data_IF_505496214967
#
_entry.id   IF_505496214967
#
_cell.length_a   1.000
_cell.length_b   1.000
_cell.length_c   1.000
_cell.angle_alpha   90.00
_cell.angle_beta   90.00
_cell.angle_gamma   90.00
#
_symmetry.space_group_name_H-M   'P 1'
#
loop_
_entity.id
_entity.type
_entity.pdbx_description
1 polymer ?
#
# COMPACT_ATOMS: atom_id res chain seq x y z
N UNK A 1 16.62 46.82 21.13
CA UNK A 1 15.99 45.52 20.11
C UNK A 1 16.39 44.10 20.82
N UNK A 2 15.02 43.56 21.43
CA UNK A 2 15.21 42.08 21.64
C UNK A 2 16.08 41.22 20.49
N UNK A 3 16.75 40.36 20.73
CA UNK A 3 17.26 39.82 19.46
C UNK A 3 16.55 38.29 19.68
N UNK A 4 15.81 38.33 18.18
CA UNK A 4 15.21 37.13 17.98
C UNK A 4 15.70 35.60 19.13
N UNK A 5 17.05 35.26 19.10
CA UNK A 5 17.73 34.21 19.83
C UNK A 5 17.62 34.41 21.57
N UNK A 6 17.11 35.57 22.11
CA UNK A 6 16.72 35.87 23.49
C UNK A 6 15.53 35.40 23.64
N UNK A 7 14.83 34.98 22.93
CA UNK A 7 13.41 34.36 23.47
C UNK A 7 13.23 33.04 24.12
N UNK A 8 12.39 32.84 24.73
CA UNK A 8 12.37 31.15 25.63
C UNK A 8 12.28 30.27 24.16
N UNK A 9 12.69 29.03 25.00
CA UNK A 9 12.54 27.90 23.91
C UNK A 9 11.25 27.53 23.17
N UNK A 10 10.39 27.57 24.10
CA UNK A 10 8.87 27.34 24.06
C UNK A 10 7.89 28.33 22.79
N UNK A 11 9.11 29.60 22.48
CA UNK A 11 8.25 30.68 22.01
C UNK A 11 9.00 29.96 20.63
N UNK A 12 10.88 29.77 20.71
CA UNK A 12 10.88 29.37 19.18
C UNK A 12 10.62 27.86 18.81
N UNK A 13 10.11 27.49 19.88
CA UNK A 13 8.83 25.53 19.59
C UNK A 13 7.81 26.70 18.78
N UNK A 14 7.08 27.21 19.47
CA UNK A 14 6.11 27.70 18.55
C UNK A 14 5.96 27.83 17.18
N UNK A 15 7.34 28.99 17.29
CA UNK A 15 7.53 29.57 16.17
C UNK A 15 7.87 28.77 15.16
N UNK A 16 8.91 27.68 15.14
CA UNK A 16 9.35 26.45 14.09
C UNK A 16 8.23 26.27 14.42
N UNK A 17 7.12 25.48 14.37
CA UNK A 17 5.62 24.83 14.13
C UNK A 17 4.86 25.68 13.66
N UNK A 18 5.21 26.96 13.86
CA UNK A 18 4.05 27.65 12.62
C UNK A 18 4.45 27.98 11.29
N UNK A 19 5.79 27.04 10.74
CA UNK A 19 6.23 26.97 9.36
C UNK A 19 5.77 26.43 8.40
N UNK A 20 5.05 27.27 7.51
CA UNK A 20 3.78 26.45 6.35
C UNK A 20 4.65 25.57 5.92
N UNK A 21 5.60 25.44 5.21
CA UNK A 21 6.51 24.58 4.32
C UNK A 21 7.80 23.83 4.95
N UNK A 22 7.87 22.53 5.00
CA UNK A 22 9.43 21.92 5.26
C UNK A 22 10.68 22.74 4.64
N UNK A 23 10.52 23.15 3.29
CA UNK A 23 11.90 23.93 3.05
C UNK A 23 12.02 25.38 3.84
N UNK A 24 10.79 26.61 4.43
CA UNK A 24 10.99 26.90 5.53
C UNK A 24 11.11 26.55 6.67
N UNK A 25 10.86 25.57 7.25
CA UNK A 25 11.41 24.49 8.56
C UNK A 25 12.89 24.81 8.14
N UNK A 26 13.57 23.74 7.29
CA UNK A 26 14.79 23.65 7.12
C UNK A 26 15.55 24.64 6.93
N UNK A 27 15.44 25.80 6.11
CA UNK A 27 15.71 27.21 6.53
C UNK A 27 16.00 27.93 7.40
N UNK A 28 15.17 27.66 8.52
CA UNK A 28 15.27 28.64 9.73
C UNK A 28 16.01 27.59 10.78
N UNK A 29 15.95 26.65 10.58
CA UNK A 29 16.48 25.94 11.66
C UNK A 29 18.45 25.79 11.12
N UNK A 30 18.60 26.05 10.08
CA UNK A 30 19.89 25.91 9.65
C UNK A 30 20.67 27.61 10.11
N UNK A 31 19.59 28.55 10.52
CA UNK A 31 20.53 29.96 9.97
C UNK A 31 21.13 30.22 11.63
N UNK A 32 20.83 29.35 12.90
CA UNK A 32 21.72 29.17 14.29
C UNK A 32 21.62 28.13 14.55
N UNK A 33 22.51 27.79 15.44
CA UNK A 33 22.84 26.38 16.48
C UNK A 33 21.81 26.50 17.60
N UNK A 34 21.09 27.58 17.96
CA UNK A 34 20.10 27.64 19.44
C UNK A 34 18.55 27.13 18.91
N UNK A 35 18.08 27.76 17.32
CA UNK A 35 17.14 27.01 16.28
C UNK A 35 17.52 25.44 16.33
N UNK A 36 18.84 25.35 15.65
CA UNK A 36 18.92 24.11 14.92
C UNK A 36 18.91 23.32 16.76
N UNK A 37 19.20 23.36 17.94
CA UNK A 37 19.31 23.23 19.40
C UNK A 37 17.95 22.96 19.48
N UNK A 38 16.53 23.96 19.32
CA UNK A 38 15.62 23.51 19.90
C UNK A 38 15.19 22.80 18.94
N UNK A 39 15.29 22.40 17.03
CA UNK A 39 14.67 21.72 16.78
C UNK A 39 14.74 20.39 16.92
N UNK A 40 16.47 20.01 17.27
CA UNK A 40 16.47 18.24 17.31
C UNK A 40 15.94 17.68 18.79
N UNK A 41 16.06 19.06 19.72
CA UNK A 41 15.16 18.79 21.39
C UNK A 41 13.58 18.43 20.72
N UNK A 42 13.40 18.69 20.02
CA UNK A 42 11.29 18.94 19.57
C UNK A 42 10.85 18.23 18.48
N UNK A 43 12.08 17.53 17.69
CA UNK A 43 11.74 17.32 16.53
C UNK A 43 10.13 16.60 16.51
N UNK A 44 9.71 15.68 17.32
CA UNK A 44 8.75 14.93 17.23
C UNK A 44 7.68 15.78 17.39
N UNK A 45 7.42 17.06 18.24
CA UNK A 45 6.15 17.78 18.24
C UNK A 45 6.10 19.02 16.94
N UNK A 46 7.63 19.12 16.40
CA UNK A 46 7.56 19.78 14.81
C UNK A 46 6.83 19.21 13.98
N UNK A 47 7.28 17.75 13.41
CA UNK A 47 6.78 16.99 12.89
C UNK A 47 5.78 16.27 12.99
N UNK A 48 5.08 16.31 14.29
CA UNK A 48 3.74 15.66 14.22
C UNK A 48 2.69 17.20 13.35
N UNK A 49 3.45 18.26 13.66
CA UNK A 49 2.16 19.69 13.48
C UNK A 49 2.53 19.59 11.62
N UNK A 50 3.55 19.71 11.59
CA UNK A 50 4.13 20.44 10.00
C UNK A 50 3.79 19.42 9.13
N UNK A 51 4.07 18.09 9.31
CA UNK A 51 4.31 16.82 8.78
C UNK A 51 2.48 16.40 8.63
N UNK A 52 1.60 16.69 9.08
CA UNK A 52 0.50 16.27 9.25
C UNK A 52 -0.20 17.34 8.48
N UNK A 53 0.41 18.83 8.01
CA UNK A 53 -0.04 19.84 7.30
C UNK A 53 0.30 19.97 5.76
N UNK A 54 1.58 19.16 5.92
CA UNK A 54 2.05 19.14 4.37
C UNK A 54 2.37 17.51 3.41
N UNK A 55 1.70 16.73 4.36
CA UNK A 55 2.10 14.90 4.31
C UNK A 55 0.39 14.61 4.49
N UNK A 56 0.00 14.70 2.73
CA UNK A 56 -1.08 14.07 3.01
C UNK A 56 -1.33 12.79 3.78
N UNK A 57 -1.73 11.73 4.43
CA UNK A 57 -1.97 10.82 5.17
C UNK A 57 -1.03 9.92 6.32
N UNK A 58 -0.27 11.27 6.70
CA UNK A 58 0.96 11.77 7.33
C UNK A 58 0.92 10.42 8.21
N UNK A 59 0.26 10.13 9.23
CA UNK A 59 0.19 8.87 10.07
C UNK A 59 0.80 7.45 9.01
N UNK A 60 -0.08 6.84 8.14
CA UNK A 60 -0.32 5.80 7.68
C UNK A 60 1.64 6.09 6.55
N UNK A 61 1.91 7.07 6.44
CA UNK A 61 3.38 7.21 5.66
C UNK A 61 3.93 7.22 6.68
N UNK A 62 4.02 7.08 8.04
CA UNK A 62 5.21 6.78 9.05
C UNK A 62 4.66 5.17 9.64
N UNK A 63 3.78 4.96 9.73
CA UNK A 63 3.62 3.76 9.69
C UNK A 63 4.33 2.40 8.75
N UNK A 64 3.92 3.08 7.26
CA UNK A 64 4.76 2.43 5.93
C UNK A 64 5.91 2.60 6.17
N UNK A 65 6.27 3.67 6.28
CA UNK A 65 7.83 4.06 6.56
C UNK A 65 8.43 2.83 7.24
N UNK A 66 8.42 3.03 8.39
CA UNK A 66 8.63 2.03 9.46
C UNK A 66 8.56 0.81 9.13
N UNK A 67 7.63 0.39 8.59
CA UNK A 67 7.27 -1.05 8.63
C UNK A 67 8.54 -1.52 7.10
N UNK A 68 8.44 -0.78 6.01
CA UNK A 68 9.45 -0.84 5.38
C UNK A 68 11.07 -0.84 5.80
N UNK A 69 11.32 0.26 6.59
CA UNK A 69 12.77 0.14 7.20
C UNK A 69 12.65 -1.26 8.01
N UNK A 70 12.01 -1.64 9.00
CA UNK A 70 12.39 -2.84 9.46
C UNK A 70 12.56 -3.93 8.98
N UNK A 71 11.92 -3.97 7.31
CA UNK A 71 11.79 -5.57 6.63
C UNK A 71 13.30 -5.08 5.58
N UNK A 72 13.55 -3.71 5.58
CA UNK A 72 14.92 -3.82 5.15
C UNK A 72 16.09 -4.10 5.69
N UNK A 73 16.08 -3.64 6.79
CA UNK A 73 17.16 -3.70 7.85
C UNK A 73 17.26 -5.16 8.32
N UNK A 74 16.25 -6.15 8.20
CA UNK A 74 16.70 -7.36 8.33
C UNK A 74 16.95 -8.16 6.81
N UNK A 75 16.72 -7.55 5.43
CA UNK A 75 16.85 -7.90 4.55
C UNK A 75 18.51 -7.66 4.18
N UNK A 76 19.16 -6.98 4.98
CA UNK A 76 20.36 -5.87 4.86
C UNK A 76 21.34 -7.04 5.98
N UNK A 77 20.32 -7.64 6.72
CA UNK A 77 21.49 -8.86 7.62
C UNK A 77 21.18 -10.42 6.98
N UNK A 78 20.40 -10.45 5.59
CA UNK A 78 20.18 -11.48 4.91
C UNK A 78 18.52 -12.61 6.06
N UNK A 79 18.31 -12.00 6.85
CA UNK A 79 17.51 -12.46 7.76
C UNK A 79 15.84 -12.26 7.12
N UNK A 80 14.94 -12.63 7.89
CA UNK A 80 13.30 -12.56 7.61
C UNK A 80 12.91 -11.63 8.71
N UNK A 81 11.78 -10.58 8.29
CA UNK A 81 11.34 -9.74 9.42
C UNK A 81 10.75 -10.71 10.42
N UNK A 82 10.45 -10.02 11.80
CA UNK A 82 10.12 -10.83 13.01
C UNK A 82 8.42 -11.20 12.63
N UNK A 83 8.57 -12.82 13.02
CA UNK A 83 7.36 -13.20 13.35
C UNK A 83 6.93 -13.62 14.51
N UNK A 84 5.82 -13.06 15.04
CA UNK A 84 4.73 -11.77 14.11
C UNK A 84 5.50 -10.56 13.95
N UNK A 85 5.04 -9.96 12.79
CA UNK A 85 5.44 -8.67 12.55
C UNK A 85 4.75 -7.49 13.70
N UNK A 86 6.10 -6.47 14.04
CA UNK A 86 6.11 -5.85 15.48
C UNK A 86 4.88 -4.52 15.01
N UNK A 87 3.60 -4.61 14.91
CA UNK A 87 2.56 -3.70 14.24
C UNK A 87 2.21 -2.77 15.03
N UNK A 88 2.52 -2.87 16.70
CA UNK A 88 2.10 -2.12 17.35
C UNK A 88 3.00 -1.32 17.78
N UNK A 89 4.13 -1.27 16.99
CA UNK A 89 5.31 -0.35 17.35
C UNK A 89 5.33 0.67 16.49
N UNK A 90 4.63 0.44 15.05
CA UNK A 90 4.71 1.29 13.57
C UNK A 90 3.90 2.74 14.47
N UNK A 91 2.91 2.85 15.26
CA UNK A 91 2.10 3.98 14.74
C UNK A 91 3.15 5.28 15.69
N UNK A 92 2.52 6.62 15.78
CA UNK A 92 3.29 7.56 16.17
C UNK A 92 2.77 7.68 17.76
N UNK A 93 1.90 6.94 18.38
CA UNK A 93 1.65 6.79 19.38
C UNK A 93 2.58 5.98 20.36
N UNK A 94 2.98 4.82 19.73
CA UNK A 94 3.66 4.21 20.40
C UNK A 94 5.33 4.30 20.28
N UNK A 95 5.89 4.86 18.92
CA UNK A 95 7.01 5.64 19.09
C UNK A 95 7.17 7.42 18.45
N UNK A 96 8.17 7.98 19.42
CA UNK A 96 8.33 8.98 18.56
C UNK A 96 8.69 9.50 17.51
N UNK A 97 9.20 10.64 16.43
CA UNK A 97 9.48 10.60 15.35
C UNK A 97 10.88 10.76 15.54
N UNK A 98 11.39 10.24 14.61
CA UNK A 98 13.10 10.57 14.48
C UNK A 98 13.85 11.43 13.37
N UNK A 99 15.03 11.47 13.57
CA UNK A 99 15.50 11.87 12.09
C UNK A 99 15.47 10.63 10.71
N UNK A 100 15.58 9.60 11.39
CA UNK A 100 15.21 8.41 10.08
C UNK A 100 14.22 8.53 9.71
N UNK A 101 13.36 9.13 10.93
CA UNK A 101 12.00 8.43 10.33
C UNK A 101 11.42 9.28 9.39
N UNK A 102 12.02 10.76 9.85
CA UNK A 102 11.95 12.35 8.49
C UNK A 102 12.50 12.00 7.04
N UNK A 103 13.87 11.42 6.84
CA UNK A 103 14.36 11.23 5.75
C UNK A 103 13.95 9.90 5.13
N UNK A 104 13.10 8.72 5.70
CA UNK A 104 12.46 8.12 4.68
C UNK A 104 10.90 8.76 4.63
N UNK A 105 10.31 9.47 5.50
CA UNK A 105 8.87 9.98 4.78
C UNK A 105 9.23 11.04 3.84
N UNK A 106 9.96 11.74 3.69
CA UNK A 106 10.27 12.63 2.51
C UNK A 106 10.20 12.20 1.34
N UNK A 107 10.86 10.71 1.59
CA UNK A 107 11.20 9.65 0.38
C UNK A 107 9.88 9.11 -0.58
N UNK A 108 8.86 8.55 1.23
CA UNK A 108 7.89 8.01 0.73
C UNK A 108 6.78 9.10 0.22
N UNK A 109 6.42 9.82 0.56
CA UNK A 109 5.64 11.21 -0.02
C UNK A 109 6.64 11.66 -1.33
N UNK A 110 7.45 11.82 -1.84
CA UNK A 110 8.03 11.99 -3.11
C UNK A 110 7.15 11.02 -3.90
N UNK A 111 8.10 9.72 -3.67
CA UNK A 111 7.56 8.31 -4.04
C UNK A 111 6.10 8.23 -4.60
N UNK A 112 4.71 8.33 -3.53
CA UNK A 112 2.95 8.51 -3.49
C UNK A 112 2.96 9.63 -4.51
N UNK A 113 3.71 10.73 -4.19
CA UNK A 113 3.23 12.04 -5.34
C UNK A 113 3.75 11.97 -7.10
N UNK A 114 4.62 10.73 -7.14
CA UNK A 114 4.85 10.66 -8.35
C UNK A 114 3.94 9.61 -8.98
N UNK A 115 3.09 8.71 -8.27
CA UNK A 115 2.50 7.58 -8.58
C UNK A 115 1.02 8.49 -8.72
N UNK A 116 0.96 9.55 -7.70
CA UNK A 116 -0.67 10.24 -7.70
C UNK A 116 -0.37 11.27 -9.24
N UNK A 117 0.80 11.87 -9.69
CA UNK A 117 0.81 12.15 -11.17
C UNK A 117 0.57 11.31 -12.17
N UNK A 118 1.13 10.27 -12.08
CA UNK A 118 1.26 9.15 -13.26
C UNK A 118 0.02 8.92 -13.18
N UNK A 119 -0.97 8.23 -12.04
CA UNK A 119 -2.19 8.03 -12.30
C UNK A 119 -3.48 9.63 -12.88
N UNK A 120 -3.43 10.40 -12.31
CA UNK A 120 -3.96 11.36 -12.70
C UNK A 120 -3.76 11.76 -14.27
N UNK A 121 -2.91 11.31 -14.71
CA UNK A 121 -2.13 11.73 -16.47
C UNK A 121 -2.83 10.66 -17.46
N UNK A 122 -2.24 8.99 -16.94
CA UNK A 122 -1.94 8.49 -17.90
C UNK A 122 -2.71 7.22 -17.38
N UNK A 123 -4.30 7.28 -16.68
CA UNK A 123 -5.07 6.27 -16.60
C UNK A 123 -6.23 7.29 -16.95
N UNK A 124 -7.27 5.99 -17.53
CA UNK A 124 -8.71 6.47 -18.43
C UNK A 124 -9.38 6.94 -17.43
N UNK A 125 -9.13 7.29 -16.14
CA UNK A 125 -10.20 8.30 -15.12
C UNK A 125 -10.08 8.89 -14.78
N UNK A 126 -8.27 9.26 -14.49
CA UNK A 126 -7.31 10.19 -13.78
C UNK A 126 -7.66 11.73 -14.43
N UNK A 127 -7.76 11.60 -15.86
CA UNK A 127 -7.51 13.25 -15.80
C UNK A 127 -9.26 13.62 -16.11
N UNK A 128 -10.06 12.91 -16.27
CA UNK A 128 -11.98 12.75 -15.85
C UNK A 128 -11.78 13.80 -14.07
N UNK A 129 -11.08 12.74 -13.59
CA UNK A 129 -11.23 13.23 -12.23
C UNK A 129 -10.67 14.84 -12.05
N UNK A 130 -9.38 14.67 -12.49
CA UNK A 130 -8.13 15.94 -12.37
C UNK A 130 -9.21 17.15 -12.80
N UNK A 131 -9.89 17.20 -13.74
CA UNK A 131 -10.74 18.23 -14.45
C UNK A 131 -11.81 18.60 -13.97
N UNK A 132 -12.71 17.59 -12.93
CA UNK A 132 -14.03 17.92 -11.92
C UNK A 132 -13.02 18.36 -10.50
N UNK A 133 -11.94 17.94 -10.10
CA UNK A 133 -12.04 18.12 -8.77
C UNK A 133 -10.60 18.62 -8.42
N UNK A 134 -9.52 19.40 -9.62
CA UNK A 134 -8.47 20.42 -9.65
C UNK A 134 -9.17 22.19 -10.04
N UNK A 135 -8.60 22.99 -9.11
CA UNK A 135 -9.42 24.27 -9.51
C UNK A 135 -8.55 24.26 -10.62
N UNK A 136 -9.22 25.29 -11.70
CA UNK A 136 -9.06 25.45 -13.14
C UNK A 136 -7.58 26.54 -13.22
N UNK A 137 -7.85 26.97 -11.58
CA UNK A 137 -6.35 27.67 -11.81
C UNK A 137 -5.27 27.53 -10.71
N UNK A 138 -3.93 27.14 -11.00
CA UNK A 138 -3.00 26.59 -10.71
C UNK A 138 -2.39 27.64 -9.35
N UNK A 139 -3.17 29.04 -9.23
CA UNK A 139 -2.73 30.07 -8.77
C UNK A 139 -3.99 29.93 -7.17
N UNK A 140 -5.17 29.32 -7.65
CA UNK A 140 -6.40 29.65 -6.54
C UNK A 140 -5.95 28.13 -5.39
N UNK A 141 -6.46 28.45 -4.11
CA UNK A 141 -6.25 27.43 -3.03
C UNK A 141 -6.89 25.98 -3.48
N UNK A 142 -6.47 24.71 -3.48
CA UNK A 142 -6.75 23.96 -4.03
C UNK A 142 -8.13 23.22 -3.05
N UNK A 143 -8.95 22.93 -4.02
CA UNK A 143 -10.38 22.76 -3.51
C UNK A 143 -10.69 21.70 -2.16
N UNK A 144 -11.75 21.87 -1.17
CA UNK A 144 -11.96 20.95 -0.14
C UNK A 144 -11.94 19.27 -0.56
N UNK A 145 -12.34 19.12 -1.81
CA UNK A 145 -12.83 17.74 -2.60
C UNK A 145 -11.26 17.15 -2.82
N UNK A 146 -10.39 17.90 -3.39
CA UNK A 146 -9.02 17.67 -4.25
C UNK A 146 -8.31 17.57 -2.98
N UNK A 147 -8.25 18.12 -1.60
CA UNK A 147 -7.66 17.69 -0.18
C UNK A 147 -7.75 16.23 0.29
N UNK A 148 -9.32 16.24 0.08
CA UNK A 148 -9.95 14.94 0.74
C UNK A 148 -9.70 13.79 -0.17
N UNK A 149 -9.62 14.09 -1.66
CA UNK A 149 -9.22 12.82 -2.70
C UNK A 149 -7.62 12.70 -2.66
N UNK A 150 -6.73 13.66 -1.82
CA UNK A 150 -5.82 13.48 -2.40
C UNK A 150 -5.13 12.40 -1.28
N UNK A 151 -5.66 13.10 -0.18
CA UNK A 151 -5.47 12.48 1.25
C UNK A 151 -5.87 10.97 1.38
N UNK A 152 -7.44 10.77 0.66
CA UNK A 152 -7.47 8.96 0.88
C UNK A 152 -6.78 8.38 -0.33
N UNK A 153 -6.45 8.69 -1.27
CA UNK A 153 -5.19 8.27 -2.07
C UNK A 153 -3.80 7.53 -1.83
N UNK A 154 -3.41 8.72 -1.08
CA UNK A 154 -2.31 8.21 -0.34
C UNK A 154 -2.33 7.65 0.89
N UNK A 155 -3.23 7.89 1.61
CA UNK A 155 -3.90 6.64 2.37
C UNK A 155 -3.54 5.08 1.75
N UNK A 156 -4.82 4.78 0.88
CA UNK A 156 -5.01 3.46 0.24
C UNK A 156 -3.44 3.19 -0.46
N UNK A 157 -2.59 3.99 -0.68
CA UNK A 157 -1.35 3.62 -1.34
C UNK A 157 -0.02 3.08 -0.05
N UNK A 158 -0.20 4.03 0.99
CA UNK A 158 0.55 3.84 1.94
C UNK A 158 0.43 2.52 2.81
N UNK A 159 -1.07 2.53 2.58
CA UNK A 159 -1.61 1.09 3.50
C UNK A 159 -1.47 -0.26 2.46
N UNK A 160 -1.24 -0.11 0.55
CA UNK A 160 -0.92 -1.30 0.04
C UNK A 160 0.45 -1.75 0.39
N UNK A 161 1.07 -0.22 0.21
CA UNK A 161 2.63 -0.87 0.48
C UNK A 161 2.99 -1.20 2.02
N UNK A 162 2.19 -0.80 2.76
CA UNK A 162 2.34 -1.92 4.46
C UNK A 162 2.15 -3.21 3.79
N UNK A 163 1.22 -3.36 3.30
CA UNK A 163 1.39 -4.66 3.46
C UNK A 163 2.23 -5.63 2.85
N UNK A 164 3.40 -5.30 1.90
CA UNK A 164 4.45 -6.15 1.46
C UNK A 164 5.69 -6.17 2.34
N UNK A 165 6.53 -4.94 3.36
CA UNK A 165 7.03 -5.74 4.42
C UNK A 165 6.19 -6.38 5.77
N UNK A 166 5.05 -6.58 5.83
CA UNK A 166 4.69 -7.43 6.85
C UNK A 166 4.46 -8.56 6.02
N UNK A 167 3.81 -8.73 5.35
CA UNK A 167 3.95 -10.26 4.69
C UNK A 167 4.83 -10.88 4.17
N UNK A 168 6.29 -10.53 3.72
CA UNK A 168 6.82 -10.62 2.86
C UNK A 168 7.59 -12.02 3.14
N UNK A 169 7.97 -12.21 4.88
CA UNK A 169 8.03 -13.82 5.52
C UNK A 169 7.51 -14.79 4.54
N UNK A 170 5.91 -14.47 5.20
CA UNK A 170 5.00 -15.43 4.77
C UNK A 170 4.77 -15.96 3.31
N UNK A 171 5.25 -15.04 2.34
CA UNK A 171 5.56 -15.63 0.74
C UNK A 171 6.19 -16.12 0.48
N UNK A 172 7.81 -15.22 1.12
CA UNK A 172 9.06 -15.59 0.94
C UNK A 172 9.76 -17.25 1.81
N UNK A 173 9.15 -16.96 2.58
CA UNK A 173 9.59 -18.35 3.52
C UNK A 173 9.54 -19.62 2.92
N UNK A 174 8.30 -20.02 2.11
CA UNK A 174 7.63 -21.46 1.08
C UNK A 174 8.91 -21.67 -0.38
N UNK A 175 10.00 -20.35 -0.25
CA UNK A 175 10.62 -20.55 -1.64
C UNK A 175 11.87 -20.74 -1.14
N UNK A 176 12.05 -21.07 0.25
CA UNK A 176 13.48 -20.78 0.79
C UNK A 176 14.06 -22.42 1.50
N UNK A 177 12.91 -22.44 2.46
CA UNK A 177 13.00 -23.97 3.27
C UNK A 177 11.38 -24.31 3.53
N UNK A 178 11.05 -25.79 3.69
CA UNK A 178 10.61 -26.99 4.02
C UNK A 178 10.46 -27.93 3.94
N UNK A 179 9.83 -28.82 4.96
CA UNK A 179 9.79 -30.06 4.77
C UNK A 179 9.32 -30.88 3.72
N UNK A 180 9.74 -31.38 2.92
CA UNK A 180 9.16 -31.91 1.59
C UNK A 180 9.43 -30.89 0.24
N UNK A 181 10.32 -29.82 0.37
CA UNK A 181 10.52 -29.28 -0.74
C UNK A 181 11.16 -30.15 -1.78
N UNK A 182 10.48 -30.14 -3.26
CA UNK A 182 11.23 -30.87 -4.00
C UNK A 182 12.24 -30.43 -4.62
N UNK A 183 12.75 -31.33 -5.46
CA UNK A 183 14.19 -31.58 -6.00
C UNK A 183 14.44 -30.33 -6.86
N UNK A 184 15.38 -29.48 -7.12
CA UNK A 184 15.23 -28.27 -7.95
C UNK A 184 13.81 -27.73 -8.32
N UNK A 185 13.61 -27.06 -7.04
CA UNK A 185 12.14 -26.17 -6.83
C UNK A 185 12.39 -25.46 -7.68
N UNK A 186 11.38 -24.62 -8.61
CA UNK A 186 11.63 -23.97 -9.37
C UNK A 186 13.25 -23.40 -9.78
N UNK A 187 13.88 -24.32 -10.04
CA UNK A 187 15.33 -24.10 -10.91
C UNK A 187 15.21 -23.45 -12.11
N UNK A 188 14.17 -24.33 -12.92
CA UNK A 188 14.04 -24.41 -14.76
C UNK A 188 13.02 -23.37 -14.74
N UNK A 189 12.68 -22.73 -14.15
CA UNK A 189 11.01 -22.45 -14.21
C UNK A 189 11.26 -21.42 -16.00
N UNK A 190 12.30 -20.70 -15.53
CA UNK A 190 12.54 -19.68 -17.32
C UNK A 190 12.59 -20.67 -18.64
N UNK A 191 12.81 -21.76 -18.17
CA UNK A 191 13.35 -23.07 -19.52
C UNK A 191 11.67 -23.31 -19.82
N UNK A 192 10.82 -23.48 -18.85
CA UNK A 192 9.41 -24.27 -18.76
C UNK A 192 8.66 -23.48 -19.26
N UNK A 193 8.35 -22.63 -19.64
CA UNK A 193 7.70 -21.58 -20.32
C UNK A 193 6.21 -20.90 -19.64
N UNK A 194 6.77 -20.95 -18.31
CA UNK A 194 6.15 -20.24 -16.98
C UNK A 194 5.25 -21.29 -16.18
N UNK A 195 5.27 -23.10 -16.83
CA UNK A 195 4.62 -23.90 -15.83
C UNK A 195 5.19 -24.09 -14.60
N UNK A 196 4.41 -24.81 -13.27
CA UNK A 196 4.56 -25.34 -12.50
C UNK A 196 4.33 -26.52 -12.46
N UNK A 197 5.02 -27.62 -12.23
CA UNK A 197 4.69 -29.54 -11.61
C UNK A 197 4.05 -29.34 -10.64
N UNK A 198 3.21 -30.02 -10.92
CA UNK A 198 2.12 -30.67 -9.47
C UNK A 198 2.67 -30.79 -8.45
N UNK A 199 4.33 -31.28 -8.37
CA UNK A 199 4.74 -31.67 -6.90
C UNK A 199 5.25 -30.57 -6.47
N UNK A 200 5.68 -29.51 -7.29
CA UNK A 200 5.83 -27.99 -6.64
C UNK A 200 4.48 -27.07 -6.49
N UNK A 201 3.44 -27.45 -6.92
CA UNK A 201 2.13 -26.95 -6.78
C UNK A 201 1.65 -27.51 -5.21
N UNK A 202 2.22 -28.67 -5.17
CA UNK A 202 1.10 -29.44 -3.98
C UNK A 202 2.18 -29.14 -2.57
N UNK A 203 3.26 -28.81 -2.86
CA UNK A 203 4.57 -28.21 -1.94
C UNK A 203 3.61 -26.47 -1.55
N UNK A 204 3.43 -25.98 -2.68
CA UNK A 204 3.25 -24.71 -1.99
C UNK A 204 1.86 -24.90 -1.58
N UNK A 205 1.15 -25.34 -1.70
CA UNK A 205 -0.16 -25.55 -1.14
C UNK A 205 -0.19 -26.22 0.02
N UNK A 206 0.88 -26.69 0.82
CA UNK A 206 0.75 -26.92 2.07
C UNK A 206 0.96 -26.12 2.76
N UNK A 207 1.73 -24.87 2.60
CA UNK A 207 1.73 -23.68 3.25
C UNK A 207 -0.06 -22.66 2.84
N UNK A 208 -0.43 -22.40 4.10
CA UNK A 208 -1.86 -21.83 3.82
C UNK A 208 -2.04 -20.43 2.83
N UNK A 209 -0.91 -19.71 2.87
CA UNK A 209 -0.57 -18.63 1.98
C UNK A 209 -0.73 -18.78 0.67
N UNK A 210 -0.77 -20.02 -0.07
CA UNK A 210 -0.77 -20.65 -1.21
C UNK A 210 -2.20 -21.62 -1.17
N UNK A 211 -2.30 -21.80 -0.40
CA UNK A 211 -3.70 -22.87 -0.76
C UNK A 211 -5.07 -21.35 0.02
N UNK A 212 -5.78 -20.93 -1.67
CA UNK A 212 -6.64 -20.15 -1.53
C UNK A 212 -7.71 -20.48 -0.88
N UNK A 213 -8.22 -21.62 -1.07
CA UNK A 213 -9.36 -22.26 0.18
C UNK A 213 -9.02 -22.30 0.63
N UNK A 214 -8.12 -22.86 1.67
CA UNK A 214 -7.78 -22.92 3.31
C UNK A 214 -8.79 -21.80 4.22
N UNK A 215 -9.57 -20.85 4.27
CA UNK A 215 -9.96 -19.87 4.71
C UNK A 215 -9.76 -19.77 5.96
N UNK A 216 -10.42 -20.82 6.54
CA UNK A 216 -9.73 -21.10 7.77
C UNK A 216 -8.40 -21.35 8.79
N UNK A 217 -7.57 -21.23 7.88
CA UNK A 217 -6.21 -20.85 8.43
C UNK A 217 -5.35 -20.03 7.54
N UNK A 218 -6.11 -18.85 7.21
CA UNK A 218 -5.77 -17.66 6.83
C UNK A 218 -5.47 -16.79 8.31
N UNK A 219 -6.00 -16.96 9.43
CA UNK A 219 -6.08 -16.20 10.54
C UNK A 219 -4.60 -16.12 11.14
N UNK A 220 -3.75 -17.17 11.08
CA UNK A 220 -2.78 -17.09 11.60
C UNK A 220 -1.51 -16.07 10.40
N UNK A 221 -1.97 -15.51 9.43
CA UNK A 221 -1.58 -15.07 8.56
C UNK A 221 -1.48 -13.75 8.60
N UNK A 222 -3.34 -13.70 8.48
CA UNK A 222 -3.76 -11.96 8.29
C UNK A 222 -4.13 -11.56 8.86
N UNK A 223 -4.74 -12.35 10.18
CA UNK A 223 -5.66 -11.61 11.39
C UNK A 223 -4.93 -10.25 11.90
N UNK A 224 -3.24 -10.41 12.04
CA UNK A 224 -3.07 -9.08 12.49
C UNK A 224 -3.14 -7.86 11.84
N UNK A 225 -2.46 -7.89 10.59
CA UNK A 225 -2.86 -7.12 9.76
C UNK A 225 -4.21 -6.50 9.46
N UNK A 226 -4.81 -7.27 8.99
CA UNK A 226 -6.31 -7.08 8.95
C UNK A 226 -6.88 -6.48 10.15
N UNK A 227 -7.12 -6.61 11.37
CA UNK A 227 -7.64 -6.42 12.80
C UNK A 227 -6.62 -4.55 12.71
N UNK A 228 -4.84 -4.49 12.45
CA UNK A 228 -4.73 -3.32 12.51
C UNK A 228 -5.29 -2.43 11.42
N UNK A 229 -5.66 -2.56 10.26
CA UNK A 229 -6.57 -2.24 8.90
C UNK A 229 -7.50 -1.48 9.42
N UNK A 230 -8.42 -2.38 10.40
CA UNK A 230 -9.54 -2.20 11.04
C UNK A 230 -9.71 -0.90 12.20
N UNK A 231 -8.69 -1.27 12.45
CA UNK A 231 -8.88 -0.19 13.85
C UNK A 231 -8.40 1.17 13.45
N UNK A 232 -7.64 1.30 12.40
CA UNK A 232 -6.86 2.45 11.64
C UNK A 232 -8.24 3.15 10.91
N UNK A 233 -9.37 2.55 10.91
CA UNK A 233 -10.34 3.69 10.23
C UNK A 233 -11.55 3.67 11.47
N UNK A 234 -11.02 3.87 12.62
CA UNK A 234 -11.82 3.68 13.93
C UNK A 234 -12.01 5.72 13.88
N UNK A 235 -10.94 6.48 13.33
CA UNK A 235 -10.78 7.99 13.34
C UNK A 235 -12.30 8.20 12.45
N UNK A 236 -12.36 8.01 11.30
CA UNK A 236 -12.80 8.17 9.94
C UNK A 236 -14.54 7.87 10.02
N UNK A 237 -14.84 7.37 11.01
CA UNK A 237 -16.39 7.22 11.75
C UNK A 237 -17.10 7.97 11.74
N UNK A 238 -16.63 9.48 11.84
CA UNK A 238 -17.64 10.71 12.52
C UNK A 238 -17.36 11.43 11.00
N UNK A 239 -16.57 11.16 10.52
CA UNK A 239 -16.57 12.27 9.06
C UNK A 239 -17.13 11.18 8.35
N UNK A 240 -17.95 10.01 7.83
CA UNK A 240 -18.50 9.17 6.70
C UNK A 240 -19.96 9.30 7.38
N UNK A 241 -20.48 10.19 8.90
CA UNK A 241 -21.56 9.97 9.10
C UNK A 241 -22.42 10.99 7.79
N UNK A 242 -21.69 11.45 7.17
CA UNK A 242 -22.09 12.61 5.87
C UNK A 242 -22.22 12.21 4.49
N UNK A 243 -22.04 10.83 4.26
CA UNK A 243 -21.69 9.99 3.02
C UNK A 243 -22.54 9.23 3.07
N UNK A 244 -23.69 8.75 1.79
CA UNK A 244 -24.41 7.79 1.60
C UNK A 244 -23.58 6.60 2.63
N UNK A 245 -24.42 5.53 3.16
CA UNK A 245 -23.46 4.74 3.68
C UNK A 245 -23.85 3.07 2.62
N UNK A 246 -22.63 2.96 2.03
CA UNK A 246 -22.50 2.21 1.04
C UNK A 246 -22.03 0.84 1.46
N UNK A 247 -21.92 0.63 2.82
CA UNK A 247 -22.21 -0.78 3.27
C UNK A 247 -23.48 -1.83 2.82
N UNK A 248 -23.41 -2.88 2.55
CA UNK A 248 -24.68 -3.35 2.03
C UNK A 248 -25.56 -3.55 3.31
N UNK A 249 -26.73 -3.51 2.85
CA UNK A 249 -27.93 -3.59 4.27
C UNK A 249 -28.19 -5.11 4.69
N UNK A 250 -27.84 -6.36 3.63
CA UNK A 250 -28.21 -7.77 4.19
C UNK A 250 -26.66 -8.53 4.86
N UNK A 251 -26.21 -7.43 4.83
CA UNK A 251 -24.86 -8.27 5.19
C UNK A 251 -24.55 -8.10 6.60
N UNK A 252 -24.24 -8.94 7.74
CA UNK A 252 -23.81 -8.87 8.78
C UNK A 252 -22.56 -8.75 9.19
N UNK A 253 -22.32 -7.31 9.61
CA UNK A 253 -20.94 -7.79 10.01
C UNK A 253 -20.48 -8.15 11.30
N UNK A 254 -19.45 -8.25 11.63
CA UNK A 254 -18.82 -9.37 12.97
C UNK A 254 -18.96 -8.00 14.33
N UNK A 255 -19.52 -8.95 15.45
CA UNK A 255 -20.27 -8.34 16.61
C UNK A 255 -19.37 -7.51 16.94
N UNK A 256 -17.95 -6.84 16.89
CA UNK A 256 -16.83 -5.82 17.17
C UNK A 256 -17.22 -5.10 16.18
N UNK A 257 -18.10 -4.82 15.17
CA UNK A 257 -18.35 -3.32 14.40
C UNK A 257 -19.85 -2.90 14.67
N UNK A 258 -19.78 -1.45 14.64
CA UNK A 258 -21.09 -1.19 14.49
C UNK A 258 -21.12 -1.17 12.97
N UNK A 259 -22.31 -0.89 12.18
CA UNK A 259 -22.74 -0.69 11.33
C UNK A 259 -22.06 0.84 10.31
N UNK A 260 -22.23 1.97 10.85
CA UNK A 260 -20.85 2.90 10.93
C UNK A 260 -19.59 2.55 10.62
N UNK A 261 -18.68 1.89 11.12
CA UNK A 261 -17.65 1.28 11.30
C UNK A 261 -17.19 0.32 10.24
N UNK A 262 -18.18 -0.73 10.37
CA UNK A 262 -18.50 -1.50 8.97
C UNK A 262 -17.93 -1.22 8.03
N UNK A 263 -18.86 0.74 7.19
CA UNK A 263 -18.89 0.89 6.53
C UNK A 263 -17.58 1.92 6.42
N UNK A 264 -16.81 2.65 7.21
CA UNK A 264 -15.55 2.62 6.97
C UNK A 264 -14.63 1.75 6.89
N UNK A 265 -14.73 0.59 7.30
CA UNK A 265 -13.73 -0.57 6.75
C UNK A 265 -13.76 -1.02 5.39
N UNK A 266 -15.20 -0.87 4.72
CA UNK A 266 -15.65 -1.60 3.56
C UNK A 266 -14.75 -0.59 2.24
N UNK A 267 -15.31 0.91 2.90
CA UNK A 267 -14.73 1.90 1.70
C UNK A 267 -13.17 1.89 1.65
N UNK A 268 -12.23 1.56 3.05
CA UNK A 268 -11.03 1.82 3.47
C UNK A 268 -10.26 0.38 2.59
N UNK A 269 -10.90 -0.94 2.85
CA UNK A 269 -10.97 -1.51 2.03
C UNK A 269 -10.64 -1.81 0.79
N UNK A 270 -11.55 -0.71 -0.01
CA UNK A 270 -12.16 -0.96 -1.61
C UNK A 270 -10.63 -0.12 -1.76
N UNK A 271 -10.47 1.09 -1.12
CA UNK A 271 -9.66 2.09 -1.63
C UNK A 271 -8.12 1.42 -1.96
N UNK A 272 -8.07 0.50 -1.05
CA UNK A 272 -6.46 -0.06 -0.73
C UNK A 272 -6.25 -1.18 -1.51
N UNK A 273 -7.58 -2.05 -1.77
CA UNK A 273 -7.73 -2.91 -3.29
C UNK A 273 -7.44 -2.76 -4.23
N UNK A 274 -7.72 -1.02 -4.81
CA UNK A 274 -8.20 -0.76 -6.02
C UNK A 274 -6.34 0.00 -6.04
N UNK A 275 -5.66 0.39 -4.79
CA UNK A 275 -4.61 1.02 -5.08
C UNK A 275 -3.24 -0.43 -5.62
N UNK A 276 -3.62 -1.44 -4.57
CA UNK A 276 -2.87 -2.65 -4.81
C UNK A 276 -3.17 -3.16 -6.14
N UNK A 277 -4.00 -3.17 -6.67
CA UNK A 277 -4.40 -3.26 -7.83
C UNK A 277 -3.67 -2.33 -9.07
N UNK A 278 -4.13 -1.08 -9.11
CA UNK A 278 -3.29 -0.57 -9.88
C UNK A 278 -1.81 -0.77 -9.47
N UNK A 279 -1.00 -0.96 -8.44
CA UNK A 279 0.44 -0.99 -8.75
C UNK A 279 0.98 -2.08 -9.38
N UNK A 280 0.30 -2.88 -10.19
CA UNK A 280 0.50 -4.10 -10.70
C UNK A 280 0.86 -4.00 -12.30
N UNK A 281 -0.36 -2.65 -12.35
CA UNK A 281 -0.30 -2.72 -13.78
C UNK A 281 1.47 -1.99 -14.63
N UNK A 282 2.04 -2.85 -15.50
CA UNK A 282 3.41 -2.93 -16.10
C UNK A 282 3.85 -1.41 -16.33
N UNK A 283 2.95 -0.04 -16.73
CA UNK A 283 3.08 1.36 -16.85
C UNK A 283 3.59 1.50 -16.15
N UNK A 284 3.08 1.33 -14.57
CA UNK A 284 4.05 2.26 -14.12
C UNK A 284 5.32 2.30 -13.20
N UNK A 285 6.31 0.93 -13.62
CA UNK A 285 6.83 0.69 -13.49
C UNK A 285 8.18 0.24 -14.26
N UNK A 286 8.92 0.76 -14.75
CA UNK A 286 9.99 0.17 -15.91
C UNK A 286 10.74 -0.65 -15.54
N UNK A 287 11.68 -1.71 -16.36
CA UNK A 287 12.63 -2.48 -15.69
C UNK A 287 13.64 -1.27 -15.80
N UNK A 288 14.79 -1.08 -14.67
CA UNK A 288 16.01 -0.23 -15.00
C UNK A 288 16.93 -1.04 -15.84
N UNK A 289 16.95 -0.68 -17.13
CA UNK A 289 18.01 -0.59 -18.02
C UNK A 289 19.14 0.16 -17.74
N UNK A 290 20.25 -0.11 -17.76
CA UNK A 290 21.59 0.74 -17.25
C UNK A 290 21.45 2.05 -18.34
N UNK A 291 20.43 2.57 -18.61
CA UNK A 291 20.63 4.07 -19.45
C UNK A 291 20.64 4.99 -18.23
N UNK A 292 21.84 5.55 -17.92
CA UNK A 292 21.88 7.06 -16.98
C UNK A 292 21.02 8.33 -17.80
N UNK A 293 19.94 8.32 -17.01
CA UNK A 293 19.03 9.30 -17.94
C UNK A 293 19.29 9.97 -16.20
N UNK A 294 19.55 11.49 -16.90
CA UNK A 294 19.92 12.61 -15.70
C UNK A 294 19.23 13.60 -15.11
N UNK A 295 17.71 13.27 -15.44
CA UNK A 295 16.32 13.65 -14.96
C UNK A 295 16.03 12.61 -13.58
N UNK A 296 16.94 11.19 -13.82
CA UNK A 296 16.45 10.58 -11.96
C UNK A 296 17.20 10.90 -11.03
N UNK A 297 17.51 11.34 -9.94
CA UNK A 297 18.03 12.23 -8.84
C UNK A 297 17.70 11.49 -7.62
N UNK A 298 16.53 10.66 -7.56
CA UNK A 298 15.58 10.39 -6.08
C UNK A 298 15.41 8.89 -6.31
N UNK A 299 16.07 8.17 -5.28
CA UNK A 299 15.60 6.74 -4.90
C UNK A 299 15.18 6.41 -4.19
N UNK A 300 13.98 5.52 -3.86
CA UNK A 300 13.56 4.74 -2.84
C UNK A 300 13.73 3.19 -2.46
N UNK A 301 13.81 2.23 -1.34
CA UNK A 301 13.66 1.56 -1.31
C UNK A 301 12.26 0.73 -0.58
N UNK A 302 11.77 0.08 -1.24
CA UNK A 302 10.46 -0.20 -0.73
C UNK A 302 10.33 -2.09 -0.99
N UNK A 303 9.36 -2.79 -0.61
CA UNK A 303 9.41 -4.02 -0.34
C UNK A 303 7.40 -3.95 -1.01
N UNK A 304 7.16 -4.38 -2.32
CA UNK A 304 5.80 -4.06 -3.36
C UNK A 304 5.18 -5.95 -3.12
N UNK A 305 4.02 -5.89 -2.98
CA UNK A 305 2.65 -6.93 -2.81
C UNK A 305 3.09 -8.12 -3.99
N UNK A 306 3.71 -7.30 -5.10
CA UNK A 306 3.44 -8.17 -6.26
C UNK A 306 4.85 -9.46 -6.25
N UNK A 307 6.01 -9.07 -5.86
CA UNK A 307 7.14 -9.56 -5.66
C UNK A 307 7.65 -9.83 -3.81
N UNK A 308 7.20 -9.28 -2.91
CA UNK A 308 7.48 -9.35 -1.69
C UNK A 308 8.72 -9.39 -1.18
N UNK A 309 9.54 -8.98 -2.27
CA UNK A 309 10.90 -8.60 -2.17
C UNK A 309 11.57 -7.36 -2.39
N UNK A 310 12.53 -7.23 -1.56
CA UNK A 310 13.17 -6.07 -1.39
C UNK A 310 13.08 -5.56 -2.93
N UNK A 311 13.07 -4.06 -3.73
CA UNK A 311 13.25 -3.31 -5.04
C UNK A 311 13.82 -1.63 -4.42
N UNK A 312 14.57 -1.11 -5.26
CA UNK A 312 14.58 0.09 -5.23
C UNK A 312 13.80 0.73 -6.70
N UNK A 313 13.23 1.66 -6.29
CA UNK A 313 12.50 2.64 -7.09
C UNK A 313 13.46 3.95 -7.83
N UNK A 314 13.78 4.01 -8.68
CA UNK A 314 14.70 5.24 -9.27
C UNK A 314 13.46 6.06 -9.99
N UNK A 315 13.46 7.53 -9.48
CA UNK A 315 12.29 9.01 -9.74
C UNK A 315 13.01 10.00 -10.10
N UNK A 316 12.15 10.59 -10.75
CA UNK A 316 12.34 12.20 -11.19
C UNK A 316 12.70 12.95 -9.73
N UNK A 317 13.52 14.06 -9.73
CA UNK A 317 13.58 14.88 -8.89
C UNK A 317 12.75 16.16 -8.22
N UNK A 318 11.43 16.18 -9.71
CA UNK A 318 10.04 16.45 -9.28
C UNK A 318 9.33 15.14 -9.88
N UNK A 319 8.00 15.69 -8.89
CA UNK A 319 7.15 14.75 -8.94
C UNK A 319 6.33 14.41 -10.24
N UNK A 320 5.86 15.81 -10.65
CA UNK A 320 5.37 16.33 -12.32
C UNK A 320 6.01 15.61 -13.37
N UNK A 321 7.33 15.53 -13.55
CA UNK A 321 7.96 14.83 -14.36
C UNK A 321 8.06 13.53 -14.36
N UNK A 322 7.47 12.60 -13.44
CA UNK A 322 7.39 11.26 -13.43
C UNK A 322 6.42 10.71 -14.73
N UNK A 323 5.54 11.83 -15.66
CA UNK A 323 4.50 10.83 -16.00
C UNK A 323 5.41 10.74 -17.65
N UNK A 324 6.85 12.07 -17.56
CA UNK A 324 7.59 12.06 -18.67
C UNK A 324 8.65 11.05 -18.99
N UNK A 325 9.26 11.03 -17.59
CA UNK A 325 10.37 10.12 -17.12
C UNK A 325 10.35 8.83 -16.52
N UNK A 326 8.83 8.40 -16.47
CA UNK A 326 8.72 7.12 -15.44
C UNK A 326 9.53 7.09 -14.57
N UNK A 327 8.95 5.85 -13.91
CA UNK A 327 9.72 5.52 -12.59
C UNK A 327 10.54 3.89 -12.61
N UNK A 328 11.50 4.03 -12.30
CA UNK A 328 12.39 2.55 -12.83
C UNK A 328 12.30 1.84 -11.86
N UNK A 329 11.94 0.16 -12.17
CA UNK A 329 12.31 -0.86 -10.90
C UNK A 329 13.56 -1.50 -10.64
N UNK A 330 14.09 -1.60 -9.77
CA UNK A 330 15.23 -2.85 -10.00
C UNK A 330 15.78 -3.59 -8.64
N UNK A 331 15.02 -5.03 -8.76
CA UNK A 331 15.47 -5.74 -7.46
C UNK A 331 16.89 -5.48 -6.95
N UNK A 332 16.98 -6.18 -5.38
CA UNK A 332 17.71 -5.76 -4.65
C UNK A 332 18.50 -7.24 -4.75
N UNK A 333 19.75 -7.06 -5.12
CA UNK A 333 20.15 -8.82 -5.22
C UNK A 333 21.08 -8.52 -3.82
N UNK A 334 20.68 -10.00 -3.03
CA UNK A 334 21.63 -10.05 -2.05
C UNK A 334 22.87 -10.63 -2.69
N UNK A 335 23.92 -10.41 -2.52
CA UNK A 335 25.10 -10.77 -3.64
C UNK A 335 25.51 -11.78 -2.52
N UNK A 336 26.12 -12.72 -3.31
CA UNK A 336 26.58 -14.11 -3.17
C UNK A 336 27.01 -14.44 -2.36
N UNK A 337 27.17 -13.93 -1.17
CA UNK A 337 28.39 -13.95 0.32
C UNK A 337 27.57 -13.15 1.43
N UNK A 338 26.49 -13.22 2.07
CA UNK A 338 25.86 -13.05 3.32
C UNK A 338 24.94 -13.93 3.17
N UNK A 339 26.07 -14.53 4.43
CA UNK A 339 25.28 -16.03 4.95
C UNK A 339 23.95 -15.92 6.01
N UNK A 340 23.48 -15.10 4.94
CA UNK A 340 21.76 -14.82 5.62
C UNK A 340 20.87 -16.60 5.25
N UNK A 341 20.45 -17.17 5.36
CA UNK A 341 19.48 -18.26 4.61
C UNK A 341 18.17 -17.90 4.47
N UNK A 342 17.24 -16.57 4.44
CA UNK A 342 16.62 -15.96 4.44
C UNK A 342 16.00 -15.62 3.37
N UNK A 343 16.98 -15.18 2.17
CA UNK A 343 16.23 -14.33 0.93
C UNK A 343 16.86 -14.98 0.03
N UNK A 344 15.83 -15.47 -1.37
CA UNK A 344 16.25 -16.24 -2.73
C UNK A 344 15.98 -15.74 -4.01
N UNK A 345 16.73 -15.90 -4.96
CA UNK A 345 16.26 -15.41 -5.82
C UNK A 345 15.57 -15.27 -6.66
N UNK A 346 14.65 -16.91 -6.09
CA UNK A 346 13.42 -17.04 -6.87
C UNK A 346 12.29 -16.37 -6.42
N UNK A 347 12.46 -15.41 -5.50
CA UNK A 347 11.80 -14.20 -5.38
C UNK A 347 11.21 -12.97 -6.66
N UNK A 348 12.02 -13.21 -8.07
CA UNK A 348 11.77 -12.72 -9.34
C UNK A 348 10.14 -13.27 -9.91
N UNK A 349 10.18 -14.97 -9.66
CA UNK A 349 9.48 -15.83 -10.21
C UNK A 349 8.09 -15.19 -9.37
N UNK A 350 8.09 -15.17 -7.96
CA UNK A 350 6.86 -15.31 -6.87
C UNK A 350 5.70 -14.15 -7.65
N UNK A 351 5.60 -13.18 -8.38
CA UNK A 351 4.30 -13.17 -8.76
C UNK A 351 3.86 -13.93 -10.00
N UNK A 352 4.81 -14.86 -10.81
CA UNK A 352 4.22 -15.50 -11.51
C UNK A 352 3.84 -17.04 -10.63
N UNK A 353 4.62 -17.31 -9.81
CA UNK A 353 3.86 -18.44 -9.41
C UNK A 353 2.87 -18.10 -8.57
N UNK A 354 2.32 -16.82 -8.11
CA UNK A 354 1.18 -16.94 -7.38
C UNK A 354 0.12 -16.41 -8.52
N UNK A 355 -0.11 -16.12 -9.78
CA UNK A 355 -0.67 -16.18 -10.80
C UNK A 355 -1.41 -16.89 -11.05
N UNK A 356 0.00 -18.13 -11.02
CA UNK A 356 -0.32 -19.70 -11.76
C UNK A 356 -1.15 -20.51 -10.47
N UNK A 357 -0.42 -20.45 -9.55
CA UNK A 357 -1.25 -20.89 -8.16
C UNK A 357 -2.71 -20.67 -8.44
N UNK A 358 -3.13 -19.43 -8.86
CA UNK A 358 -4.52 -19.16 -8.69
C UNK A 358 -5.06 -19.57 -10.04
N UNK A 359 -4.77 -19.99 -10.58
CA UNK A 359 -5.33 -20.65 -11.69
C UNK A 359 -5.24 -22.30 -11.92
N UNK A 360 -4.59 -22.71 -11.03
CA UNK A 360 -5.22 -24.11 -10.51
C UNK A 360 -6.09 -24.20 -9.94
N UNK A 361 -6.72 -25.37 -10.39
CA UNK A 361 -7.85 -26.22 -9.76
C UNK A 361 -7.14 -26.23 -8.15
N UNK A 362 -8.23 -26.10 -6.94
CA UNK A 362 -8.15 -26.63 -6.04
C UNK A 362 -8.93 -28.26 -5.98
N UNK A 363 -9.16 -28.76 -5.16
CA UNK A 363 -9.38 -29.95 -4.57
C UNK A 363 -11.28 -30.08 -4.90
N UNK A 364 -11.87 -28.64 -5.16
CA UNK A 364 -13.46 -28.89 -5.35
C UNK A 364 -12.88 -28.86 -7.03
N UNK A 365 -14.28 -29.43 -7.42
CA UNK A 365 -14.64 -29.67 -9.01
C UNK A 365 -14.58 -27.58 -9.81
N UNK A 366 -13.99 -27.11 -9.48
CA UNK A 366 -14.64 -25.74 -9.66
C UNK A 366 -14.08 -24.78 -10.72
N UNK A 367 -12.82 -25.93 -11.36
CA UNK A 367 -11.76 -25.46 -12.56
C UNK A 367 -12.18 -25.79 -13.94
N UNK A 368 -13.39 -26.26 -13.61
CA UNK A 368 -14.39 -26.20 -15.30
C UNK A 368 -14.88 -25.24 -15.32
N UNK A 369 -14.92 -24.10 -14.82
CA UNK A 369 -15.71 -22.77 -14.88
C UNK A 369 -15.41 -21.68 -15.51
N UNK A 370 -14.02 -21.46 -15.33
CA UNK A 370 -13.24 -20.31 -15.46
C UNK A 370 -12.82 -19.37 -14.34
N UNK A 371 -13.49 -20.24 -13.60
CA UNK A 371 -13.85 -19.04 -11.92
C UNK A 371 -12.15 -19.05 -11.34
N UNK A 372 -11.25 -17.47 -11.26
CA UNK A 372 -10.25 -17.62 -11.19
C UNK A 372 -10.31 -16.91 -8.91
N UNK A 373 -9.83 -17.57 -8.20
CA UNK A 373 -10.18 -17.20 -6.95
C UNK A 373 -9.07 -15.81 -6.84
N UNK A 374 -9.28 -15.02 -5.77
CA UNK A 374 -8.05 -13.63 -5.92
C UNK A 374 -6.58 -13.62 -5.83
N UNK A 375 -5.65 -13.15 -6.46
CA UNK A 375 -5.01 -13.49 -6.40
C UNK A 375 -3.85 -13.57 -4.97
N UNK A 376 -2.76 -14.38 -5.09
CA UNK A 376 -2.52 -14.61 -3.80
C UNK A 376 -2.40 -12.99 -2.58
N UNK A 377 -1.85 -11.98 -3.11
CA UNK A 377 -1.54 -10.62 -2.22
C UNK A 377 -2.93 -9.99 -2.08
N UNK A 378 -4.01 -10.49 -2.83
CA UNK A 378 -5.49 -10.17 -2.50
C UNK A 378 -6.46 -10.77 -1.35
N UNK A 379 -6.07 -12.04 -1.12
CA UNK A 379 -6.46 -12.35 -0.27
C UNK A 379 -6.54 -12.54 0.96
N UNK A 380 -5.63 -11.17 1.56
CA UNK A 380 -6.26 -10.40 3.08
C UNK A 380 -7.11 -9.67 3.30
N UNK A 381 -7.91 -9.14 1.45
CA UNK A 381 -9.17 -8.12 1.70
C UNK A 381 -10.22 -9.44 1.49
N UNK A 382 -10.15 -10.13 0.86
CA UNK A 382 -11.23 -11.38 1.15
C UNK A 382 -11.02 -11.99 2.75
N UNK A 383 -10.38 -12.02 3.16
CA UNK A 383 -9.87 -12.17 4.65
C UNK A 383 -10.70 -11.03 5.51
N UNK A 384 -10.75 -10.07 5.34
CA UNK A 384 -11.50 -8.48 6.35
C UNK A 384 -12.74 -8.63 5.36
N UNK A 385 -12.92 -9.21 4.50
CA UNK A 385 -14.29 -9.02 3.90
C UNK A 385 -15.37 -10.06 4.48
N UNK A 386 -14.82 -11.06 4.83
CA UNK A 386 -15.43 -12.85 5.26
C UNK A 386 -15.22 -12.20 7.05
N UNK A 387 -14.02 -11.94 7.71
CA UNK A 387 -14.24 -11.82 9.06
C UNK A 387 -15.13 -10.93 9.43
N UNK A 388 -14.85 -9.75 9.31
CA UNK A 388 -15.32 -8.47 9.46
C UNK A 388 -16.83 -7.62 8.97
N UNK A 389 -16.32 -8.16 7.60
CA UNK A 389 -17.80 -7.76 6.45
C UNK A 389 -19.27 -8.77 6.81
N UNK A 390 -19.13 -9.60 6.47
CA UNK A 390 -19.93 -11.27 6.17
C UNK A 390 -20.29 -10.63 4.86
N UNK A 391 -18.95 -10.26 4.37
CA UNK A 391 -19.71 -10.47 2.48
C UNK A 391 -18.11 -10.94 2.16
N UNK A 392 -18.28 -11.41 0.87
CA UNK A 392 -17.15 -12.17 -0.28
C UNK A 392 -17.14 -11.83 -1.40
N UNK A 393 -16.03 -12.02 -2.10
CA UNK A 393 -15.67 -11.61 -3.45
C UNK A 393 -16.62 -12.71 -4.07
N UNK A 394 -17.78 -12.75 -5.28
CA UNK A 394 -18.32 -13.38 -6.02
C UNK A 394 -17.08 -14.00 -6.80
N UNK A 395 -17.72 -15.15 -7.28
CA UNK A 395 -16.49 -16.41 -8.13
C UNK A 395 -16.09 -15.90 -8.65
N UNK A 396 -16.23 -15.03 -9.97
CA UNK A 396 -15.88 -14.28 -11.14
C UNK A 396 -15.45 -13.01 -11.03
N UNK A 397 -15.29 -12.47 -9.73
CA UNK A 397 -15.06 -11.29 -9.38
C UNK A 397 -13.62 -10.84 -10.17
N UNK A 398 -12.89 -11.81 -10.42
CA UNK A 398 -11.34 -11.26 -10.81
C UNK A 398 -11.29 -12.33 -12.37
N UNK A 399 -12.09 -12.75 -12.64
CA UNK A 399 -12.40 -13.76 -13.94
C UNK A 399 -12.00 -12.63 -15.28
N UNK A 400 -12.26 -11.23 -15.52
CA UNK A 400 -11.43 -10.50 -16.25
C UNK A 400 -10.25 -10.98 -16.48
N UNK A 401 -9.58 -10.57 -17.79
CA UNK A 401 -7.95 -10.30 -17.87
C UNK A 401 -7.72 -9.10 -17.20
N UNK A 402 -7.17 -9.08 -16.56
CA UNK A 402 -5.72 -7.77 -15.74
C UNK A 402 -6.02 -6.87 -16.72
N UNK A 403 -6.29 -6.73 -18.17
CA UNK A 403 -6.42 -5.22 -19.08
C UNK A 403 -7.20 -4.91 -19.41
N UNK A 404 -8.42 -5.42 -18.37
CA UNK A 404 -9.55 -4.09 -19.03
C UNK A 404 -10.18 -3.51 -17.63
N UNK A 405 -8.74 -3.13 -16.87
CA UNK A 405 -9.06 -2.91 -15.20
C UNK A 405 -9.62 -1.43 -15.27
N UNK A 406 -9.42 -0.60 -16.43
CA UNK A 406 -10.32 0.78 -16.47
C UNK A 406 -12.03 0.66 -16.64
N UNK A 407 -12.47 -0.36 -17.11
CA UNK A 407 -13.75 -0.60 -16.47
C UNK A 407 -14.43 -0.72 -14.99
N UNK A 408 -13.70 -1.08 -14.44
CA UNK A 408 -13.94 -1.09 -13.02
C UNK A 408 -13.10 -0.41 -11.92
N UNK A 409 -13.22 1.45 -12.55
CA UNK A 409 -13.17 2.36 -11.94
C UNK A 409 -13.75 3.47 -12.31
N UNK A 410 -14.80 3.96 -11.50
CA UNK A 410 -15.80 5.17 -10.97
C UNK A 410 -15.75 5.99 -9.68
N UNK A 411 -14.61 7.05 -10.45
CA UNK A 411 -14.55 8.11 -9.10
C UNK A 411 -15.98 8.98 -8.64
N UNK A 412 -16.48 9.10 -7.31
CA UNK A 412 -17.33 9.50 -6.95
C UNK A 412 -16.68 10.95 -6.71
N UNK A 413 -17.26 12.03 -7.05
CA UNK A 413 -17.14 13.17 -7.32
C UNK A 413 -17.04 14.44 -5.63
N UNK A 414 -18.28 13.81 -5.19
CA UNK A 414 -18.95 14.30 -3.60
C UNK A 414 -17.72 13.86 -2.75
N UNK A 415 -17.11 12.30 -2.78
CA UNK A 415 -16.85 11.94 -1.43
C UNK A 415 -15.03 11.75 -1.75
N UNK A 416 -14.89 11.83 -3.14
CA UNK A 416 -13.72 11.68 -3.53
C UNK A 416 -13.13 10.50 -3.38
N UNK A 417 -14.12 9.06 -3.31
CA UNK A 417 -13.54 7.68 -3.55
C UNK A 417 -13.72 7.63 -4.87
N UNK A 418 -12.76 6.42 -5.34
CA UNK A 418 -12.40 5.53 -6.47
C UNK A 418 -13.65 4.08 -6.27
N UNK A 419 -14.59 3.83 -6.94
CA UNK A 419 -15.05 2.60 -6.46
C UNK A 419 -14.93 2.06 -7.96
N UNK A 420 -15.81 0.54 -7.95
CA UNK A 420 -15.65 -0.60 -9.18
C UNK A 420 -17.08 0.23 -9.80
N UNK A 421 -16.53 0.28 -11.42
CA UNK A 421 -18.02 0.16 -12.07
C UNK A 421 -18.91 -1.00 -12.04
N UNK A 422 -19.89 -0.99 -12.64
CA UNK A 422 -20.96 0.43 -13.18
C UNK A 422 -22.17 0.83 -12.01
N UNK A 423 -21.91 2.05 -11.49
CA UNK A 423 -22.82 2.38 -10.82
C UNK A 423 -24.52 2.54 -11.34
N UNK A 424 -25.50 1.88 -11.45
CA UNK A 424 -26.47 1.99 -12.30
C UNK A 424 -26.74 3.01 -12.02
N UNK A 425 -27.49 4.45 -13.16
CA UNK A 425 -27.71 5.51 -13.09
C UNK A 425 -28.63 5.88 -13.00
N UNK A 426 -28.99 5.45 -11.56
CA UNK A 426 -30.92 4.79 -10.60
C UNK A 426 -30.30 5.11 -9.08
N UNK A 427 -29.35 5.40 -8.67
CA UNK A 427 -29.25 5.68 -7.18
C UNK A 427 -29.33 4.39 -6.55
N UNK A 428 -29.26 4.40 -4.91
CA UNK A 428 -29.12 3.54 -4.05
C UNK A 428 -30.61 2.69 -3.95
N UNK A 429 -30.84 2.01 -5.63
CA UNK A 429 -31.92 0.90 -5.75
C UNK A 429 -30.91 -0.67 -5.47
N UNK A 430 -30.77 -0.68 -4.33
CA UNK A 430 -30.63 -2.60 -3.48
C UNK A 430 -29.27 -3.32 -4.81
N UNK A 431 -28.69 -2.91 -5.70
CA UNK A 431 -27.91 -3.91 -6.66
C UNK A 431 -26.46 -3.70 -6.11
N UNK A 432 -25.91 -4.58 -6.34
CA UNK A 432 -25.25 -5.32 -5.36
C UNK A 432 -23.59 -4.34 -5.94
N UNK A 433 -22.95 -3.74 -6.28
CA UNK A 433 -21.06 -3.97 -7.15
C UNK A 433 -21.26 -5.26 -7.20
N UNK A 434 -20.50 -5.08 -8.26
CA UNK A 434 -20.58 -6.74 -9.14
C UNK A 434 -19.13 -7.06 -8.89
N UNK A 435 -18.77 -7.36 -7.65
CA UNK A 435 -17.58 -8.07 -7.18
C UNK A 435 -18.16 -8.56 -5.67
N UNK A 436 -19.01 -8.10 -4.99
CA UNK A 436 -19.30 -8.88 -3.92
C UNK A 436 -20.88 -9.47 -3.58
N UNK A 437 -20.83 -10.26 -2.69
CA UNK A 437 -21.92 -11.07 -2.55
C UNK A 437 -22.18 -11.21 -0.65
N UNK A 438 -23.04 -11.03 -0.35
CA UNK A 438 -23.09 -11.40 1.17
C UNK A 438 -23.19 -12.96 1.72
N UNK A 439 -22.29 -13.33 2.39
CA UNK A 439 -22.08 -14.54 3.35
C UNK A 439 -23.47 -15.33 3.57
N UNK A 440 -23.10 -16.12 3.07
CA UNK A 440 -24.91 -17.41 3.52
C UNK A 440 -24.92 -17.02 5.10
#
# INVERSE_FOLDING_TARGET
MASFLSLPNETLLLILQSCDTLSQLSSFTLTCKQLHSVYSNSIHSIWCQIGRRNIPSFEDAVITSRATRIALEHFDKGEFPPAPFPLDQLPISARKICLEDIQSLMDWNHFVTCLESICLEDTDWGPNLASSIKPADESAQPSGEWITWRDRFHRSMYRSFLMGPVLCRTYQEPLVQGTNRPENFLEKWTERALEIHQDEADYLRSFPVFNLEAYEMHEPIYGRLAEFFVRQTQPDVHDELSAKTMYFINATPDASLDRAHASAVYNAMIQCLLSTMTMWEEYLFFPDEESEDPGRTRTIRLIGTDTFYPEEISMPGHADDAKDTHMFRRMLLTGDKKNGAGWTRNAERLFGVMDLMRGLPGDSNDAIDGKKTPCPPLQIFQFIARRYLGVRFINDAFAMEVGDTSELFISHLNTGDIYLGIWPEGGPSGDLPPMFEVVP
#
